data_IF_978864875824
#
_entry.id   IF_978864875824
#
_cell.length_a   1.000
_cell.length_b   1.000
_cell.length_c   1.000
_cell.angle_alpha   90.00
_cell.angle_beta   90.00
_cell.angle_gamma   90.00
#
_symmetry.space_group_name_H-M   'P 1'
#
loop_
_entity.id
_entity.type
_entity.pdbx_description
1 polymer ?
#
# COMPACT_ATOMS: atom_id res chain seq x y z
N UNK A 1 -8.78 -22.84 0.50
CA UNK A 1 -8.33 -21.78 -0.48
C UNK A 1 -7.55 -21.19 0.11
N UNK A 2 -6.24 -20.87 -0.71
CA UNK A 2 -4.84 -20.75 -0.10
C UNK A 2 -4.81 -19.13 -0.10
N UNK A 3 -4.04 -18.40 1.01
CA UNK A 3 -4.12 -17.17 0.88
C UNK A 3 -2.18 -16.64 0.48
N UNK A 4 -2.10 -16.02 -0.73
CA UNK A 4 -1.41 -16.00 -1.31
C UNK A 4 -0.34 -14.32 -1.04
N UNK A 5 0.40 -14.08 -0.71
CA UNK A 5 1.57 -13.16 -0.20
C UNK A 5 1.71 -12.54 -1.55
N UNK A 6 0.82 -11.27 -1.71
CA UNK A 6 1.42 -10.78 -2.88
C UNK A 6 1.84 -8.77 -2.58
N UNK A 7 3.01 -9.13 -2.98
CA UNK A 7 3.75 -7.20 -3.08
C UNK A 7 4.16 -6.64 -4.42
N UNK A 8 3.65 -5.27 -4.66
CA UNK A 8 3.88 -4.26 -5.92
C UNK A 8 5.01 -3.32 -5.62
N UNK A 9 6.42 -3.55 -5.85
CA UNK A 9 7.48 -2.29 -5.67
C UNK A 9 6.98 -1.53 -6.77
N UNK A 10 7.31 -0.13 -6.39
CA UNK A 10 6.95 0.82 -7.40
C UNK A 10 5.74 1.57 -7.02
N UNK A 11 4.60 1.17 -6.77
CA UNK A 11 3.15 1.24 -7.12
C UNK A 11 2.64 3.15 -6.14
N UNK A 12 4.03 3.11 -5.43
CA UNK A 12 4.00 4.23 -4.83
C UNK A 12 4.22 5.87 -5.84
N UNK A 13 5.13 5.17 -6.14
CA UNK A 13 5.79 6.23 -7.31
C UNK A 13 4.76 7.15 -8.75
N UNK A 14 3.54 6.06 -8.70
CA UNK A 14 2.52 6.30 -10.05
C UNK A 14 1.61 7.75 -9.79
N UNK A 15 2.29 8.38 -8.24
CA UNK A 15 1.51 9.52 -8.32
C UNK A 15 1.76 10.56 -7.67
N UNK A 16 2.03 11.47 -7.67
CA UNK A 16 2.47 12.26 -6.34
C UNK A 16 1.21 12.77 -5.43
N UNK A 17 1.83 12.63 -4.46
CA UNK A 17 1.07 12.94 -3.06
C UNK A 17 1.27 13.88 -1.85
N UNK A 18 0.67 14.84 -2.47
CA UNK A 18 1.27 15.79 -1.55
C UNK A 18 1.57 15.18 0.21
N UNK A 19 2.58 16.16 0.81
CA UNK A 19 3.28 15.51 2.19
C UNK A 19 2.30 15.83 3.19
N UNK A 20 1.90 14.79 3.79
CA UNK A 20 0.58 15.06 4.65
C UNK A 20 1.32 14.84 6.31
N UNK A 21 2.06 15.51 7.01
CA UNK A 21 2.83 15.19 7.97
C UNK A 21 2.07 15.80 9.17
N UNK A 22 1.63 15.05 10.56
CA UNK A 22 1.00 15.56 12.13
C UNK A 22 1.34 17.29 11.62
N UNK A 23 0.03 17.68 12.20
CA UNK A 23 0.17 19.61 12.39
C UNK A 23 0.71 19.94 11.24
N UNK A 24 0.36 20.09 10.15
CA UNK A 24 0.94 20.57 8.86
C UNK A 24 -0.40 21.24 8.23
N UNK A 25 -0.49 22.13 7.85
CA UNK A 25 -1.95 23.18 7.73
C UNK A 25 -2.57 21.99 6.20
N UNK A 26 -2.52 21.35 5.63
CA UNK A 26 -3.04 20.12 4.90
C UNK A 26 -3.72 19.56 5.77
N UNK A 27 -3.45 18.78 6.54
CA UNK A 27 -4.02 17.68 7.65
C UNK A 27 -4.96 18.64 8.18
N UNK A 28 -4.93 19.94 8.59
CA UNK A 28 -5.21 20.55 9.56
C UNK A 28 -6.97 20.84 8.74
N UNK A 29 -6.95 21.31 7.82
CA UNK A 29 -7.88 21.22 6.46
C UNK A 29 -8.68 20.19 6.12
N UNK A 30 -7.12 19.12 6.00
CA UNK A 30 -8.45 17.68 5.53
C UNK A 30 -9.13 17.40 6.76
N UNK A 31 -8.99 17.19 8.00
CA UNK A 31 -9.81 17.38 9.39
C UNK A 31 -10.50 17.58 9.95
N UNK A 32 -10.69 19.43 9.14
CA UNK A 32 -12.16 20.21 9.57
C UNK A 32 -13.10 19.59 8.44
N UNK A 33 -12.31 19.58 6.84
CA UNK A 33 -13.79 18.71 6.09
C UNK A 33 -14.03 17.36 6.35
N UNK A 34 -12.60 16.56 6.44
CA UNK A 34 -13.59 15.25 7.34
C UNK A 34 -14.87 15.78 8.60
N UNK A 35 -14.22 16.32 9.17
CA UNK A 35 -15.74 16.63 10.29
C UNK A 35 -16.71 16.90 9.93
N UNK A 36 -16.91 18.13 8.88
CA UNK A 36 -17.72 18.61 8.15
C UNK A 36 -18.82 17.69 7.11
N UNK A 37 -17.87 16.80 6.90
CA UNK A 37 -18.56 15.97 5.40
C UNK A 37 -18.56 14.65 5.23
N UNK A 38 -17.38 14.19 6.79
CA UNK A 38 -17.25 12.80 6.38
C UNK A 38 -16.23 12.07 5.97
N UNK A 39 -15.78 13.11 4.88
CA UNK A 39 -14.98 12.72 3.69
C UNK A 39 -13.70 13.47 4.31
N UNK A 40 -12.05 13.03 3.53
CA UNK A 40 -11.22 13.61 3.84
C UNK A 40 -10.48 14.19 2.22
N UNK A 41 -10.65 15.51 1.85
CA UNK A 41 -9.91 15.46 -0.03
C UNK A 41 -8.33 15.07 -0.30
N UNK A 42 -8.44 14.18 -0.88
CA UNK A 42 -6.95 13.82 -1.01
C UNK A 42 -6.39 14.67 -2.67
N UNK A 43 -5.46 15.40 -1.89
CA UNK A 43 -4.53 15.47 -3.09
C UNK A 43 -3.30 14.89 -3.71
N UNK A 44 -3.66 14.32 -4.62
CA UNK A 44 -2.48 14.01 -5.64
C UNK A 44 -2.58 14.29 -6.91
N UNK A 45 -1.69 14.14 -7.69
CA UNK A 45 -1.47 14.14 -9.25
C UNK A 45 -1.06 13.21 -9.83
N UNK A 46 -1.36 12.64 -11.27
CA UNK A 46 0.07 12.19 -12.02
C UNK A 46 0.01 13.25 -13.60
N UNK A 47 0.30 13.00 -14.76
CA UNK A 47 -0.02 13.07 -15.90
C UNK A 47 -1.61 13.56 -16.58
N UNK A 48 -1.37 14.48 -17.09
CA UNK A 48 -2.60 14.87 -18.00
C UNK A 48 -2.74 13.36 -19.66
N UNK A 49 -3.69 13.88 -19.59
CA UNK A 49 -4.05 12.90 -20.90
C UNK A 49 -3.56 13.06 -22.18
N UNK A 50 -3.28 14.88 -22.60
CA UNK A 50 -2.39 15.03 -23.71
C UNK A 50 -1.21 15.99 -23.52
N UNK A 51 -1.28 15.93 -22.05
CA UNK A 51 0.31 16.44 -21.71
C UNK A 51 0.86 16.28 -20.52
N UNK A 52 2.39 16.50 -20.30
CA UNK A 52 2.88 15.71 -18.88
C UNK A 52 2.95 16.20 -17.98
N UNK A 53 2.69 17.39 -17.36
CA UNK A 53 3.21 18.40 -16.11
C UNK A 53 1.84 18.36 -15.22
N UNK A 54 0.28 17.95 -15.29
CA UNK A 54 -0.98 18.02 -14.59
C UNK A 54 -1.91 17.05 -15.05
N UNK A 55 -2.42 16.15 -14.15
CA UNK A 55 -3.71 15.50 -14.27
C UNK A 55 -3.99 14.13 -13.26
N UNK A 56 -4.70 13.55 -14.05
CA UNK A 56 -5.40 12.44 -12.85
C UNK A 56 -5.20 11.07 -13.37
N UNK A 57 -3.83 10.59 -14.29
CA UNK A 57 -3.37 9.54 -15.05
C UNK A 57 -2.29 9.08 -14.54
N UNK A 58 -2.25 8.12 -14.37
CA UNK A 58 -0.67 7.81 -13.40
C UNK A 58 0.13 7.95 -14.00
N UNK A 59 1.34 8.10 -13.80
CA UNK A 59 3.04 8.56 -13.98
C UNK A 59 3.46 7.08 -14.79
N UNK A 60 4.80 6.78 -15.31
CA UNK A 60 4.86 5.77 -16.21
C UNK A 60 6.04 5.33 -15.39
N UNK A 61 5.49 4.83 -14.43
CA UNK A 61 6.83 4.27 -13.46
C UNK A 61 6.86 2.69 -13.57
N UNK A 62 7.59 2.01 -13.24
CA UNK A 62 7.90 0.45 -13.77
C UNK A 62 7.22 0.13 -11.91
N UNK A 63 6.39 -0.91 -12.36
CA UNK A 63 5.43 -1.50 -11.14
C UNK A 63 6.35 -2.74 -11.87
N UNK A 64 6.59 -3.59 -10.60
CA UNK A 64 7.08 -5.24 -10.59
C UNK A 64 6.39 -5.78 -8.97
N UNK A 65 5.26 -6.45 -9.69
CA UNK A 65 4.70 -7.50 -8.85
C UNK A 65 5.26 -8.85 -8.72
N UNK A 66 5.99 -9.05 -7.20
CA UNK A 66 6.23 -10.53 -6.90
C UNK A 66 4.86 -11.03 -6.15
N UNK A 67 5.13 -12.61 -6.33
CA UNK A 67 4.01 -13.79 -5.95
C UNK A 67 4.50 -15.00 -5.12
N UNK A 68 4.48 -14.73 -3.71
CA UNK A 68 4.80 -15.40 -2.86
C UNK A 68 4.19 -16.74 -3.16
N UNK A 69 4.80 -18.20 -2.14
CA UNK A 69 4.62 -19.21 -1.54
C UNK A 69 2.89 -19.25 -1.37
N UNK A 70 1.48 -20.17 -2.00
CA UNK A 70 0.55 -20.22 -0.95
C UNK A 70 0.91 -20.61 -0.15
N UNK A 71 0.01 -20.17 1.24
CA UNK A 71 -0.51 -20.39 2.54
C UNK A 71 -1.73 -21.20 2.43
N UNK A 72 -1.64 -22.35 3.33
CA UNK A 72 -2.76 -23.08 3.00
C UNK A 72 -3.48 -22.77 4.11
N UNK A 73 -4.56 -22.16 4.37
CA UNK A 73 -5.42 -22.05 5.39
C UNK A 73 -6.76 -22.92 5.56
N UNK A 74 -6.88 -23.75 6.63
CA UNK A 74 -8.05 -24.35 7.12
C UNK A 74 -9.68 -23.86 7.12
N UNK A 75 -10.54 -24.02 6.27
CA UNK A 75 -11.87 -23.80 6.66
C UNK A 75 -11.90 -24.06 7.77
N UNK A 76 -12.51 -22.22 8.58
CA UNK A 76 -12.93 -22.29 9.91
C UNK A 76 -14.23 -21.79 10.09
N UNK A 77 -15.40 -23.03 10.54
CA UNK A 77 -17.14 -21.82 10.05
C UNK A 77 -17.22 -20.46 10.95
N UNK A 78 -16.68 -20.58 12.40
CA UNK A 78 -16.75 -19.38 12.90
C UNK A 78 -15.23 -19.21 13.84
N UNK A 79 -14.36 -18.35 12.74
CA UNK A 79 -13.26 -17.76 13.15
C UNK A 79 -12.67 -17.42 14.79
N UNK A 80 -12.53 -17.61 15.45
CA UNK A 80 -12.05 -16.53 16.39
C UNK A 80 -11.31 -15.46 15.96
N UNK A 81 -11.33 -14.50 17.04
CA UNK A 81 -9.87 -13.60 16.78
C UNK A 81 -8.68 -13.77 17.05
N UNK A 82 -8.40 -14.96 17.87
CA UNK A 82 -7.48 -15.53 17.59
C UNK A 82 -6.89 -16.29 16.43
N UNK A 83 -7.76 -16.93 15.85
CA UNK A 83 -7.63 -17.68 14.73
C UNK A 83 -7.15 -16.81 13.56
N UNK A 84 -8.08 -15.53 13.15
CA UNK A 84 -7.67 -14.52 12.36
C UNK A 84 -5.91 -13.95 12.20
N UNK A 85 -5.71 -13.86 13.68
CA UNK A 85 -4.60 -13.03 13.97
C UNK A 85 -3.61 -13.90 14.13
N UNK A 86 -3.59 -15.38 13.98
CA UNK A 86 -2.39 -16.04 13.80
C UNK A 86 -2.22 -16.31 12.41
N UNK A 87 -3.51 -16.65 11.46
CA UNK A 87 -3.07 -16.56 10.06
C UNK A 87 -2.57 -15.02 9.46
N UNK A 88 -3.16 -14.32 10.37
CA UNK A 88 -2.42 -12.53 9.80
C UNK A 88 -1.06 -12.72 9.96
N UNK A 89 -0.75 -12.83 11.21
CA UNK A 89 1.16 -12.97 11.42
C UNK A 89 1.14 -13.64 10.71
N UNK A 90 1.41 -14.62 9.92
CA UNK A 90 1.80 -15.77 9.51
C UNK A 90 1.48 -15.23 7.58
N UNK A 91 0.54 -14.58 7.45
CA UNK A 91 0.97 -13.71 5.80
C UNK A 91 1.59 -12.21 6.10
N UNK A 92 1.86 -11.91 6.75
CA UNK A 92 2.55 -10.67 7.12
C UNK A 92 4.21 -11.04 7.09
N UNK A 93 4.49 -12.10 7.74
CA UNK A 93 5.60 -12.66 7.80
C UNK A 93 6.37 -12.95 6.53
N UNK A 94 5.34 -14.07 6.05
CA UNK A 94 5.59 -14.45 4.08
C UNK A 94 6.01 -13.29 3.54
N UNK A 95 4.95 -11.83 3.33
CA UNK A 95 5.52 -10.92 2.56
C UNK A 95 6.12 -9.97 3.49
N UNK A 96 6.75 -9.95 3.70
CA UNK A 96 8.14 -9.35 4.82
C UNK A 96 9.19 -9.97 4.11
N UNK A 97 9.18 -11.37 4.63
CA UNK A 97 10.34 -12.06 3.71
C UNK A 97 10.41 -11.97 2.25
N UNK A 98 8.97 -12.09 1.54
CA UNK A 98 9.00 -11.34 0.05
C UNK A 98 9.50 -10.15 -0.45
N UNK A 99 9.15 -9.27 0.73
CA UNK A 99 9.61 -7.70 0.12
C UNK A 99 11.28 -7.95 0.24
N UNK A 100 11.67 -8.31 1.70
CA UNK A 100 13.16 -8.24 2.17
C UNK A 100 14.11 -8.88 0.45
N UNK A 101 13.67 -10.04 0.31
CA UNK A 101 14.00 -10.81 -0.90
C UNK A 101 14.21 -10.26 -2.37
N UNK A 102 13.05 -9.39 -2.43
CA UNK A 102 13.01 -8.55 -3.72
C UNK A 102 13.68 -6.91 -3.97
N UNK A 103 13.75 -6.48 -2.55
CA UNK A 103 13.75 -5.14 -2.39
C UNK A 103 15.19 -4.64 -2.98
N UNK A 104 15.99 -5.23 -3.41
CA UNK A 104 17.27 -4.80 -3.61
C UNK A 104 17.46 -4.90 -4.91
N UNK A 105 16.88 -6.21 -5.72
CA UNK A 105 16.43 -6.08 -7.46
C UNK A 105 15.16 -5.34 -7.65
N UNK A 106 14.00 -4.83 -6.80
CA UNK A 106 13.50 -4.08 -7.27
C UNK A 106 13.88 -2.12 -6.96
N UNK A 107 15.05 -1.93 -7.08
CA UNK A 107 15.22 -0.39 -6.39
C UNK A 107 15.36 0.43 -5.38
N UNK A 108 14.61 -0.78 -3.87
CA UNK A 108 14.60 -0.63 -2.80
C UNK A 108 14.80 -1.03 -2.02
N UNK A 109 16.49 -0.76 -2.30
CA UNK A 109 17.63 -1.30 -1.38
C UNK A 109 17.33 -0.91 0.22
N UNK A 110 16.86 0.87 0.36
CA UNK A 110 17.08 1.19 1.54
C UNK A 110 15.70 1.58 2.18
N UNK A 111 14.99 0.66 1.52
CA UNK A 111 13.21 1.16 2.04
C UNK A 111 13.28 -0.09 3.12
N UNK A 112 12.04 -0.07 4.30
CA UNK A 112 11.51 -0.85 5.18
C UNK A 112 9.95 -0.96 4.71
N UNK A 113 9.64 -2.21 4.77
CA UNK A 113 8.08 -2.25 4.86
C UNK A 113 7.45 -2.32 6.47
N UNK A 114 6.98 -1.51 6.37
CA UNK A 114 5.87 -1.06 7.83
C UNK A 114 4.29 -1.78 7.54
N UNK A 115 4.28 -2.82 7.97
CA UNK A 115 2.19 -2.82 8.30
C UNK A 115 1.56 -2.34 9.08
N UNK A 116 1.05 -1.78 8.54
CA UNK A 116 -0.15 -0.38 9.66
C UNK A 116 -1.17 -1.22 10.19
#
# INVERSE_FOLDING_TARGET
ADLVPVFSFGENDIYYQAKNPPGSRLRRFQEEMKALTGFSPVIFHGRGIFQYNFGYVPFRERIVTVVGKPIGVPKIENPTAEDVSFWHEKYITALTELFEEHKAKCGAKDASLTVL
#
